data_IF_902426315919
#
_entry.id   IF_902426315919
#
_cell.length_a   1.000
_cell.length_b   1.000
_cell.length_c   1.000
_cell.angle_alpha   90.00
_cell.angle_beta   90.00
_cell.angle_gamma   90.00
#
_symmetry.space_group_name_H-M   'P 1'
#
loop_
_entity.id
_entity.type
_entity.pdbx_description
1 polymer ?
#
# COMPACT_ATOMS: atom_id res chain seq x y z
N UNK A 1 -9.18 34.81 -0.46
CA UNK A 1 -9.73 33.85 -1.04
C UNK A 1 -8.88 32.67 -0.37
N UNK A 2 -9.81 32.01 0.43
CA UNK A 2 -8.74 30.62 0.58
C UNK A 2 -9.88 29.63 -0.22
N UNK A 3 -8.58 29.13 -1.05
CA UNK A 3 -8.90 28.11 -1.56
C UNK A 3 -8.76 26.84 -1.26
N UNK A 4 -9.93 26.33 -0.75
CA UNK A 4 -10.47 25.20 -0.04
C UNK A 4 -9.94 24.06 -0.58
N UNK A 5 -8.66 23.31 -0.81
CA UNK A 5 -8.07 22.59 -1.03
C UNK A 5 -7.90 21.14 -0.30
N UNK A 6 -9.25 21.06 -0.83
CA UNK A 6 -9.51 19.09 -0.39
C UNK A 6 -9.27 18.24 -1.46
N UNK A 7 -8.39 17.09 -0.80
CA UNK A 7 -8.37 15.83 -1.25
C UNK A 7 -9.71 15.38 -1.92
N UNK A 8 -9.37 15.19 -3.39
CA UNK A 8 -10.47 14.31 -3.78
C UNK A 8 -10.54 13.13 -3.87
N UNK A 9 -11.65 12.36 -4.42
CA UNK A 9 -11.80 10.88 -5.10
C UNK A 9 -12.64 11.19 -6.38
N UNK A 10 -12.08 10.51 -7.33
CA UNK A 10 -13.37 10.44 -8.36
C UNK A 10 -13.00 8.97 -9.15
N UNK A 11 -14.72 7.83 -9.33
CA UNK A 11 -14.44 6.66 -9.67
C UNK A 11 -15.42 6.50 -11.17
N UNK A 12 -15.10 6.04 -11.75
CA UNK A 12 -15.61 5.36 -12.73
C UNK A 12 -17.09 4.87 -12.73
N UNK A 13 -16.97 3.64 -12.09
CA UNK A 13 -17.47 2.43 -11.75
C UNK A 13 -17.52 1.92 -10.72
N UNK A 14 -18.19 1.57 -9.55
CA UNK A 14 -18.24 0.43 -8.77
C UNK A 14 -19.48 -0.36 -9.01
N UNK A 15 -18.80 -1.50 -8.60
CA UNK A 15 -19.28 -2.84 -8.36
C UNK A 15 -19.09 -3.69 -7.59
N UNK A 16 -20.34 -4.23 -6.73
CA UNK A 16 -20.27 -4.50 -5.38
C UNK A 16 -20.97 -5.66 -5.57
N UNK A 17 -20.48 -7.09 -4.75
CA UNK A 17 -21.16 -8.08 -5.17
C UNK A 17 -21.53 -9.28 -3.50
N UNK A 18 -22.82 -9.67 -3.65
CA UNK A 18 -23.37 -10.17 -2.62
C UNK A 18 -23.00 -9.66 -1.11
N UNK A 19 -24.26 -8.53 -0.74
CA UNK A 19 -24.26 -7.81 0.27
C UNK A 19 -24.57 -8.88 1.82
N UNK A 20 -23.08 -8.89 2.53
CA UNK A 20 -23.29 -9.95 3.38
C UNK A 20 -24.04 -9.39 4.58
N UNK A 21 -24.63 -8.12 5.04
CA UNK A 21 -25.18 -7.30 6.14
C UNK A 21 -26.14 -6.85 5.35
N UNK A 22 -27.35 -7.58 5.78
CA UNK A 22 -29.24 -6.84 6.08
C UNK A 22 -29.22 -5.13 5.66
N UNK A 23 -29.64 -4.69 4.54
CA UNK A 23 -29.66 -3.40 3.84
C UNK A 23 -30.01 -2.33 5.13
N UNK A 24 -31.24 -2.78 5.83
CA UNK A 24 -31.73 -2.16 6.90
C UNK A 24 -31.04 -1.72 8.19
N UNK A 25 -29.88 -2.42 7.85
CA UNK A 25 -29.05 -1.17 9.06
C UNK A 25 -27.35 -0.50 8.61
N UNK A 26 -28.36 -0.30 7.41
CA UNK A 26 -27.74 0.75 6.42
C UNK A 26 -28.00 1.99 6.50
N UNK A 27 -29.01 2.30 7.53
CA UNK A 27 -29.36 3.63 6.74
C UNK A 27 -29.39 4.13 8.20
N UNK A 28 -28.50 5.49 8.32
CA UNK A 28 -28.90 6.54 9.50
C UNK A 28 -30.24 7.05 9.63
N UNK A 29 -30.56 7.80 10.98
CA UNK A 29 -31.62 8.49 10.93
C UNK A 29 -31.90 9.33 10.16
N UNK A 30 -30.31 9.82 9.65
CA UNK A 30 -30.54 11.12 8.76
C UNK A 30 -30.65 10.60 7.10
N UNK A 31 -31.20 8.92 7.07
CA UNK A 31 -30.84 8.79 5.62
C UNK A 31 -29.93 8.74 4.87
N UNK A 32 -29.09 9.06 5.12
CA UNK A 32 -27.57 8.57 4.73
C UNK A 32 -27.18 7.77 4.57
N UNK A 33 -26.74 6.38 3.75
CA UNK A 33 -26.47 5.56 3.58
C UNK A 33 -25.02 5.20 4.41
N UNK A 34 -24.83 4.06 5.43
CA UNK A 34 -23.95 3.76 5.96
C UNK A 34 -22.95 2.81 5.49
N UNK A 35 -23.48 2.46 4.76
CA UNK A 35 -23.09 1.24 4.17
C UNK A 35 -21.06 1.41 3.54
N UNK A 36 -20.28 0.86 4.42
CA UNK A 36 -19.02 0.87 3.55
C UNK A 36 -18.58 -0.29 2.58
N UNK A 37 -17.72 -0.27 1.84
CA UNK A 37 -17.19 -1.62 0.88
C UNK A 37 -16.89 -2.42 1.68
N UNK A 38 -16.60 -2.55 2.63
CA UNK A 38 -16.33 -3.99 3.77
C UNK A 38 -18.04 -4.41 3.97
N UNK A 39 -18.71 -4.08 3.95
CA UNK A 39 -20.40 -4.53 3.93
C UNK A 39 -20.44 -5.45 2.91
N UNK A 40 -19.91 -5.83 1.30
CA UNK A 40 -19.73 -6.49 0.60
C UNK A 40 -19.06 -7.52 0.68
N UNK A 41 -18.99 -8.39 0.37
CA UNK A 41 -18.10 -9.67 0.11
C UNK A 41 -17.12 -9.37 -0.63
N UNK A 42 -17.41 -8.54 -1.93
CA UNK A 42 -16.37 -8.11 -2.80
C UNK A 42 -17.26 -7.17 -3.45
N UNK A 43 -15.76 -6.08 -3.69
CA UNK A 43 -16.12 -4.77 -4.53
C UNK A 43 -15.02 -4.83 -5.58
N UNK A 44 -15.75 -4.30 -6.37
CA UNK A 44 -14.81 -3.81 -7.01
C UNK A 44 -14.83 -1.89 -8.06
N UNK A 45 -13.37 -1.36 -7.92
CA UNK A 45 -13.51 0.21 -8.39
C UNK A 45 -13.38 0.10 -9.56
N UNK A 46 -13.38 1.26 -10.76
CA UNK A 46 -12.53 0.81 -12.13
C UNK A 46 -12.54 2.50 -12.21
N UNK A 47 -11.42 2.86 -13.06
CA UNK A 47 -10.56 3.86 -12.95
C UNK A 47 -11.07 5.31 -11.86
N UNK A 48 -10.17 4.91 -10.86
CA UNK A 48 -10.09 5.47 -9.84
C UNK A 48 -9.16 6.82 -10.26
N UNK A 49 -9.11 8.09 -9.87
CA UNK A 49 -8.05 9.51 -9.65
C UNK A 49 -8.45 9.81 -8.01
N UNK A 50 -7.26 9.94 -7.70
CA UNK A 50 -7.30 10.32 -6.27
C UNK A 50 -6.34 11.90 -6.57
N UNK A 51 -7.04 12.87 -6.27
CA UNK A 51 -6.01 13.94 -6.21
C UNK A 51 -6.09 14.81 -5.09
N UNK A 52 -4.72 15.17 -4.85
CA UNK A 52 -4.10 15.67 -3.63
C UNK A 52 -4.50 17.37 -3.62
N UNK A 53 -4.17 17.76 -2.24
CA UNK A 53 -4.42 18.86 -2.42
C UNK A 53 -3.77 20.14 -3.25
N UNK A 54 -2.69 19.63 -3.71
CA UNK A 54 -1.83 20.53 -4.44
C UNK A 54 -1.99 20.41 -5.74
N UNK A 55 -3.23 19.01 -6.29
CA UNK A 55 -3.46 18.46 -7.87
C UNK A 55 -3.08 17.86 -8.34
N UNK A 56 -2.23 17.13 -8.05
CA UNK A 56 -1.41 16.31 -8.31
C UNK A 56 -2.63 14.62 -8.08
N UNK A 57 -2.42 14.01 -9.35
CA UNK A 57 -3.52 13.37 -9.79
C UNK A 57 -2.33 11.57 -9.59
N UNK A 58 -3.47 10.58 -8.91
CA UNK A 58 -2.66 9.53 -8.77
C UNK A 58 -3.99 8.20 -9.35
N UNK A 59 -4.08 8.55 -11.29
CA UNK A 59 -5.18 7.10 -11.38
C UNK A 59 -4.84 5.93 -11.00
N UNK A 60 -6.02 5.14 -10.94
CA UNK A 60 -5.45 3.40 -10.54
C UNK A 60 -6.38 2.94 -11.25
N UNK A 61 -6.18 2.20 -12.25
CA UNK A 61 -7.16 1.32 -13.46
C UNK A 61 -7.86 0.66 -12.78
N UNK A 62 -7.78 -0.24 -11.37
CA UNK A 62 -8.82 -1.21 -10.95
C UNK A 62 -8.31 -1.44 -8.88
N UNK A 63 -9.04 -0.76 -8.27
CA UNK A 63 -8.88 -1.05 -7.06
C UNK A 63 -9.97 -2.59 -6.53
N UNK A 64 -9.58 -3.72 -6.13
CA UNK A 64 -10.50 -4.66 -5.46
C UNK A 64 -10.41 -5.18 -4.20
N UNK A 65 -11.39 -5.30 -3.45
CA UNK A 65 -11.51 -5.85 -2.39
C UNK A 65 -12.82 -7.23 -1.89
N UNK A 66 -11.55 -8.00 -1.55
CA UNK A 66 -12.39 -8.96 -1.02
C UNK A 66 -12.69 -9.26 0.10
N UNK A 67 -13.84 -9.47 1.42
CA UNK A 67 -13.28 -10.33 2.37
C UNK A 67 -13.57 -11.94 1.97
N UNK A 68 -12.69 -12.27 2.51
CA UNK A 68 -12.34 -13.99 2.93
C UNK A 68 -13.16 -14.49 4.03
N UNK A 69 -12.80 -13.69 5.26
CA UNK A 69 -12.95 -14.22 6.69
C UNK A 69 -13.99 -13.13 7.04
N UNK A 70 -15.07 -13.57 7.99
CA UNK A 70 -15.75 -12.84 9.07
C UNK A 70 -16.14 -13.36 10.33
N UNK A 71 -16.37 -12.33 11.34
CA UNK A 71 -16.66 -13.30 12.35
C UNK A 71 -17.08 -12.14 13.29
N UNK A 72 -19.23 -13.03 13.44
CA UNK A 72 -20.16 -11.50 14.10
C UNK A 72 -20.23 -10.78 13.27
N UNK A 73 -20.34 -10.74 11.92
CA UNK A 73 -20.31 -9.87 10.75
C UNK A 73 -19.08 -8.81 10.79
N UNK A 74 -18.18 -8.96 11.37
CA UNK A 74 -17.23 -8.13 11.41
C UNK A 74 -15.94 -8.64 9.97
N UNK A 75 -15.57 -7.74 9.40
CA UNK A 75 -14.37 -8.65 8.19
C UNK A 75 -13.27 -8.83 8.89
N UNK A 76 -12.64 -10.04 9.51
CA UNK A 76 -11.36 -10.06 9.84
C UNK A 76 -10.23 -11.24 8.94
N UNK A 77 -10.78 -10.98 7.55
CA UNK A 77 -9.61 -11.67 6.50
C UNK A 77 -10.19 -11.16 5.49
N UNK A 78 -9.40 -11.17 4.01
CA UNK A 78 -9.60 -10.34 2.84
C UNK A 78 -8.32 -10.36 2.03
N UNK A 79 -8.28 -10.10 0.70
CA UNK A 79 -7.68 -9.63 -0.22
C UNK A 79 -7.95 -8.55 -0.50
N UNK A 80 -6.72 -7.17 -0.73
CA UNK A 80 -6.88 -6.01 -1.38
C UNK A 80 -5.88 -5.92 -2.70
N UNK A 81 -6.62 -5.40 -3.94
CA UNK A 81 -5.65 -5.90 -4.92
C UNK A 81 -5.67 -4.27 -5.73
N UNK A 82 -4.48 -3.77 -5.64
CA UNK A 82 -4.43 -2.19 -6.72
C UNK A 82 -3.73 -2.89 -8.10
N UNK A 83 -4.46 -2.24 -9.00
CA UNK A 83 -4.10 -2.44 -10.46
C UNK A 83 -3.87 -0.86 -11.05
N UNK A 84 -2.29 -1.50 -11.54
CA UNK A 84 -2.01 0.03 -12.71
C UNK A 84 -1.85 1.29 -11.49
N UNK A 85 -1.57 1.76 -10.90
CA UNK A 85 -1.25 3.01 -9.83
C UNK A 85 -0.35 3.43 -10.41
N UNK A 86 -0.32 4.83 -10.99
CA UNK A 86 0.63 5.93 -11.81
C UNK A 86 0.26 6.58 -11.09
N UNK A 87 1.53 7.01 -11.00
CA UNK A 87 2.35 8.23 -10.01
C UNK A 87 3.15 8.93 -10.98
N UNK A 88 3.25 10.09 -11.87
CA UNK A 88 4.24 10.69 -12.56
C UNK A 88 5.69 11.24 -11.48
N UNK A 89 6.80 10.88 -12.06
CA UNK A 89 7.88 11.21 -11.60
C UNK A 89 7.77 12.97 -10.87
N UNK A 90 7.54 13.76 -11.65
CA UNK A 90 6.94 15.31 -11.52
C UNK A 90 6.12 15.66 -10.60
N UNK A 91 5.74 14.71 -10.14
CA UNK A 91 4.66 15.41 -9.10
C UNK A 91 5.16 14.93 -7.40
N UNK A 92 6.49 14.05 -7.12
CA UNK A 92 6.88 13.89 -6.09
C UNK A 92 7.49 15.13 -5.25
N UNK A 93 7.16 15.42 -4.47
CA UNK A 93 7.88 16.46 -3.62
C UNK A 93 8.93 17.04 -3.37
N UNK A 94 9.60 15.81 -2.71
CA UNK A 94 11.20 16.09 -2.34
C UNK A 94 12.05 15.72 -3.93
N UNK A 95 12.65 16.74 -3.79
CA UNK A 95 13.64 16.78 -4.70
C UNK A 95 14.26 16.20 -5.31
N UNK A 96 14.98 15.85 -3.88
CA UNK A 96 16.32 14.46 -4.08
C UNK A 96 15.66 13.30 -4.76
N UNK A 97 14.32 13.08 -4.31
CA UNK A 97 13.97 11.56 -4.55
C UNK A 97 13.77 11.92 -6.26
N UNK A 98 12.82 13.02 -6.52
CA UNK A 98 12.10 13.42 -7.54
C UNK A 98 13.91 12.99 -8.57
N UNK A 99 14.77 13.82 -8.15
CA UNK A 99 15.75 13.67 -9.15
C UNK A 99 16.22 12.69 -9.42
N UNK A 100 16.73 11.32 -8.29
CA UNK A 100 17.19 10.07 -8.67
C UNK A 100 16.74 9.02 -9.77
N UNK A 101 15.01 9.40 -9.82
CA UNK A 101 14.31 8.74 -9.99
C UNK A 101 14.32 9.03 -11.57
N UNK A 102 14.86 10.28 -11.49
CA UNK A 102 14.67 10.79 -13.03
C UNK A 102 16.12 10.63 -13.72
N UNK A 103 17.06 10.47 -13.02
CA UNK A 103 18.19 10.26 -13.30
C UNK A 103 18.36 8.43 -13.72
N UNK A 104 17.42 7.87 -13.03
CA UNK A 104 17.33 6.20 -13.41
C UNK A 104 16.56 6.16 -14.72
N UNK A 105 15.98 7.49 -15.03
CA UNK A 105 15.13 6.93 -16.26
C UNK A 105 13.60 6.88 -16.27
N UNK A 106 13.22 6.80 -14.77
CA UNK A 106 11.70 6.80 -14.58
C UNK A 106 10.99 8.46 -14.35
N UNK A 107 9.98 8.30 -15.34
CA UNK A 107 9.71 9.36 -15.94
C UNK A 107 7.88 8.93 -15.11
N UNK A 108 7.42 7.84 -14.90
CA UNK A 108 6.82 7.53 -14.13
C UNK A 108 6.73 6.10 -13.57
N UNK A 109 6.58 6.16 -12.28
CA UNK A 109 5.72 4.36 -11.69
C UNK A 109 4.90 4.24 -11.63
N UNK A 110 4.82 3.34 -12.32
CA UNK A 110 3.55 2.14 -12.41
C UNK A 110 3.57 1.29 -10.95
N UNK A 111 2.56 0.77 -10.37
CA UNK A 111 2.75 -0.10 -9.05
C UNK A 111 1.12 -1.12 -9.70
N UNK A 112 1.62 -2.07 -8.96
CA UNK A 112 0.75 -3.07 -8.35
C UNK A 112 0.77 -3.58 -7.31
N UNK A 113 -0.17 -3.72 -7.04
CA UNK A 113 -0.49 -4.58 -4.86
C UNK A 113 -1.38 -5.40 -5.09
N UNK A 114 -0.80 -6.54 -4.23
CA UNK A 114 -1.64 -7.67 -3.31
C UNK A 114 -1.37 -7.73 -2.54
N UNK A 115 -2.19 -7.63 -1.28
CA UNK A 115 -2.42 -7.93 -0.01
C UNK A 115 -3.92 -8.52 0.26
N UNK A 116 -3.59 -9.94 1.05
CA UNK A 116 -3.60 -10.66 1.87
C UNK A 116 -3.81 -10.96 3.15
N UNK A 117 -4.32 -11.40 3.52
CA UNK A 117 -4.54 -11.37 5.48
C UNK A 117 -5.42 -11.81 6.44
N UNK A 118 -5.18 -12.14 7.28
CA UNK A 118 -6.73 -12.17 8.34
C UNK A 118 -6.13 -12.15 9.59
N UNK A 119 -6.90 -11.57 10.28
CA UNK A 119 -6.54 -10.96 12.21
C UNK A 119 -7.85 -11.87 12.71
N UNK A 120 -7.08 -12.39 13.85
CA UNK A 120 -7.67 -12.92 15.13
C UNK A 120 -8.01 -12.07 16.08
N UNK A 121 -8.84 -11.99 16.78
CA UNK A 121 -9.06 -10.60 17.51
C UNK A 121 -9.27 -11.43 19.24
N UNK A 122 -9.34 -12.56 19.18
CA UNK A 122 -9.54 -12.97 20.56
C UNK A 122 -8.36 -13.26 21.03
N UNK A 123 -7.05 -13.89 19.92
CA UNK A 123 -5.65 -14.17 20.66
C UNK A 123 -4.80 -12.90 19.98
N UNK A 124 -5.09 -11.87 19.08
CA UNK A 124 -3.98 -10.86 18.83
C UNK A 124 -3.33 -11.11 17.88
N UNK A 125 -3.80 -12.44 17.04
CA UNK A 125 -2.85 -12.86 15.87
C UNK A 125 -3.26 -12.39 14.57
N UNK A 126 -2.36 -11.38 13.79
CA UNK A 126 -2.80 -11.41 12.59
C UNK A 126 -1.70 -11.89 11.46
N UNK A 127 -2.35 -12.75 10.47
CA UNK A 127 -1.59 -13.58 9.21
C UNK A 127 -1.43 -12.63 8.26
N UNK A 128 -0.13 -12.05 7.81
CA UNK A 128 0.00 -11.60 6.64
C UNK A 128 0.31 -13.04 5.49
N UNK A 129 -0.66 -13.34 4.40
CA UNK A 129 -0.24 -14.35 3.89
C UNK A 129 0.07 -13.98 2.61
N UNK A 130 0.12 -12.87 2.06
CA UNK A 130 0.63 -12.14 1.13
C UNK A 130 0.83 -10.64 1.04
N UNK A 131 1.76 -10.00 1.33
CA UNK A 131 2.10 -8.22 0.53
C UNK A 131 2.79 -8.75 -0.68
N UNK A 132 2.69 -8.40 -1.76
CA UNK A 132 3.06 -8.15 -3.34
C UNK A 132 3.10 -6.39 -3.56
N UNK A 133 4.19 -6.22 -3.90
CA UNK A 133 4.30 -4.56 -4.72
C UNK A 133 5.04 -4.96 -5.62
N UNK A 134 4.63 -4.43 -6.89
CA UNK A 134 5.33 -4.58 -8.10
C UNK A 134 5.27 -3.35 -8.47
N UNK A 135 6.55 -2.50 -8.91
CA UNK A 135 6.70 -1.66 -9.50
C UNK A 135 7.35 -1.79 -10.84
N UNK A 136 7.01 -1.45 -12.37
CA UNK A 136 7.15 -2.13 -13.53
C UNK A 136 8.40 -1.74 -13.56
N UNK A 137 9.18 -1.75 -14.34
CA UNK A 137 10.88 -1.98 -14.61
C UNK A 137 11.88 -1.32 -13.42
N UNK A 138 10.84 -1.80 -12.58
CA UNK A 138 11.74 -1.49 -10.93
C UNK A 138 12.26 -3.33 -10.23
N UNK A 139 11.23 -3.70 -10.16
CA UNK A 139 10.79 -4.83 -9.56
C UNK A 139 9.60 -5.49 -8.30
N UNK A 140 10.07 -6.72 -8.04
CA UNK A 140 8.31 -6.89 -7.06
C UNK A 140 9.35 -7.27 -5.75
N UNK A 141 8.74 -6.38 -4.76
CA UNK A 141 8.85 -6.68 -2.77
C UNK A 141 7.98 -7.76 -2.75
N UNK A 142 7.36 -9.00 -2.12
CA UNK A 142 7.01 -9.94 -1.67
C UNK A 142 7.47 -9.72 -0.36
N UNK A 143 6.05 -10.26 0.82
CA UNK A 143 5.99 -10.35 1.81
C UNK A 143 5.07 -11.10 2.74
N UNK A 144 5.27 -12.03 3.47
CA UNK A 144 4.52 -12.35 3.97
C UNK A 144 5.22 -12.58 5.69
N UNK A 145 4.22 -13.23 6.60
CA UNK A 145 4.51 -13.06 8.11
C UNK A 145 3.01 -13.14 9.20
N UNK A 146 3.36 -13.72 10.22
CA UNK A 146 2.66 -13.64 11.42
C UNK A 146 3.11 -12.73 12.55
N UNK A 147 2.19 -11.69 12.99
CA UNK A 147 2.28 -11.01 14.36
C UNK A 147 1.53 -11.11 15.32
N UNK A 148 1.85 -11.19 16.42
CA UNK A 148 1.15 -11.93 17.72
C UNK A 148 1.19 -10.68 18.26
N UNK A 149 -0.11 -10.34 19.43
CA UNK A 149 -0.17 -8.95 20.26
C UNK A 149 -0.97 -8.09 19.79
N UNK A 150 -1.54 -8.03 18.21
CA UNK A 150 -2.62 -7.14 17.71
C UNK A 150 -4.01 -7.53 18.57
N UNK A 151 -3.65 -6.94 19.63
CA UNK A 151 -4.81 -6.99 20.22
C UNK A 151 -6.20 -5.76 19.67
N UNK A 152 -7.35 -6.15 19.80
CA UNK A 152 -8.34 -4.76 19.76
C UNK A 152 -7.79 -3.82 20.23
N UNK A 153 -7.89 -3.14 21.07
CA UNK A 153 -7.04 -2.00 21.89
C UNK A 153 -5.41 -1.52 21.18
N UNK A 154 -4.60 -2.62 20.88
CA UNK A 154 -3.47 -2.07 19.60
C UNK A 154 -3.74 -1.91 19.00
N UNK A 155 -4.77 -2.17 17.97
CA UNK A 155 -6.07 -1.70 16.59
C UNK A 155 -5.99 -0.87 16.60
N UNK A 156 -6.95 -0.46 17.46
CA UNK A 156 -7.71 0.86 17.82
C UNK A 156 -6.74 1.83 17.89
N UNK A 157 -5.63 1.56 19.07
CA UNK A 157 -4.90 2.89 18.77
C UNK A 157 -3.81 3.47 17.58
N UNK A 158 -3.48 2.16 17.42
CA UNK A 158 -2.84 2.30 15.26
C UNK A 158 -3.92 3.10 14.32
N UNK A 159 -5.40 2.67 14.64
CA UNK A 159 -5.99 4.26 14.04
C UNK A 159 -6.22 5.75 14.25
N UNK A 160 -5.91 5.53 15.65
CA UNK A 160 -6.02 7.27 16.07
C UNK A 160 -4.81 7.79 14.74
N UNK A 161 -5.18 8.58 14.41
CA UNK A 161 -4.03 9.90 13.78
C UNK A 161 -3.25 10.46 14.44
N UNK A 162 -2.50 9.60 15.10
CA UNK A 162 -1.73 10.59 16.12
C UNK A 162 -0.23 10.45 15.61
N UNK A 163 0.44 11.36 15.23
CA UNK A 163 1.72 11.64 14.51
C UNK A 163 2.75 11.30 15.10
N UNK A 164 2.39 10.85 16.23
CA UNK A 164 3.43 10.53 17.70
C UNK A 164 4.22 9.65 17.64
N UNK A 165 5.36 8.96 16.71
CA UNK A 165 6.27 8.50 16.63
C UNK A 165 6.54 7.23 17.62
N UNK A 166 7.03 8.24 19.11
CA UNK A 166 6.67 7.62 20.73
C UNK A 166 5.61 6.90 21.55
N UNK A 167 4.26 7.27 20.83
CA UNK A 167 3.04 6.52 21.45
C UNK A 167 3.05 5.39 20.54
N UNK A 168 3.83 5.58 19.06
CA UNK A 168 2.99 4.19 18.26
C UNK A 168 4.20 3.16 18.32
N UNK A 169 5.32 3.37 18.81
CA UNK A 169 6.42 2.64 19.85
C UNK A 169 5.93 2.19 21.06
N UNK A 170 5.83 2.90 21.65
CA UNK A 170 4.98 2.32 22.97
C UNK A 170 3.38 1.39 23.02
N UNK A 171 2.95 1.77 22.05
CA UNK A 171 1.73 0.83 21.23
C UNK A 171 1.93 -0.47 21.11
N UNK A 172 3.22 -0.44 20.23
CA UNK A 172 3.43 -1.59 19.24
C UNK A 172 4.88 -2.45 20.50
N UNK A 173 4.73 -2.63 21.62
CA UNK A 173 5.92 -2.53 22.72
C UNK A 173 5.73 -4.20 22.86
N UNK A 174 3.83 -4.49 22.92
CA UNK A 174 3.32 -5.96 23.27
C UNK A 174 3.53 -6.85 21.40
N UNK A 175 3.71 -6.37 20.05
CA UNK A 175 3.26 -6.83 19.48
C UNK A 175 4.80 -7.69 19.07
N UNK A 176 4.46 -8.48 18.41
CA UNK A 176 6.13 -9.66 18.13
C UNK A 176 5.59 -10.26 16.99
N UNK A 177 6.76 -10.28 16.06
CA UNK A 177 6.94 -10.83 14.50
C UNK A 177 7.60 -12.63 14.66
N UNK A 178 6.72 -13.50 14.36
CA UNK A 178 7.03 -14.08 14.08
C UNK A 178 7.09 -15.21 12.50
N UNK A 179 7.77 -15.36 12.35
CA UNK A 179 8.17 -16.25 10.75
C UNK A 179 7.95 -15.01 9.25
N UNK A 180 8.24 -13.93 9.82
CA UNK A 180 8.77 -12.79 8.56
C UNK A 180 9.35 -13.48 7.31
N UNK A 181 8.61 -13.19 6.26
CA UNK A 181 9.67 -14.07 4.88
C UNK A 181 9.77 -12.53 4.00
N UNK A 182 10.76 -12.11 3.67
CA UNK A 182 10.85 -10.83 2.85
C UNK A 182 11.79 -11.27 1.30
N UNK A 183 10.93 -11.37 0.28
CA UNK A 183 11.43 -11.11 -1.01
C UNK A 183 11.75 -10.13 -1.93
N UNK A 184 12.74 -9.73 -2.45
CA UNK A 184 12.57 -9.16 -3.76
C UNK A 184 13.31 -9.24 -5.02
N UNK A 185 12.80 -9.45 -5.90
CA UNK A 185 13.04 -9.69 -7.29
C UNK A 185 12.87 -8.34 -8.57
N UNK A 186 14.02 -8.25 -8.34
CA UNK A 186 14.98 -6.95 -9.53
C UNK A 186 14.51 -7.34 -11.07
N UNK A 187 13.53 -6.21 -11.45
CA UNK A 187 13.71 -6.28 -12.96
C UNK A 187 14.57 -5.41 -13.47
N UNK A 188 14.86 -4.46 -12.83
CA UNK A 188 16.10 -3.47 -13.77
C UNK A 188 16.62 -2.48 -12.84
N UNK A 189 15.54 -2.24 -11.35
CA UNK A 189 16.39 -1.18 -11.01
C UNK A 189 18.09 -1.07 -10.09
N UNK A 190 18.56 -2.68 -9.98
CA UNK A 190 19.28 -2.72 -9.58
C UNK A 190 20.36 -2.55 -10.83
N UNK A 191 20.17 -2.86 -12.19
CA UNK A 191 21.01 -2.64 -13.23
C UNK A 191 21.13 -0.78 -13.48
N UNK A 192 20.53 -0.14 -13.30
CA UNK A 192 20.02 1.08 -13.76
C UNK A 192 20.84 1.99 -12.52
N UNK A 193 20.47 1.23 -11.28
CA UNK A 193 21.11 2.50 -10.20
C UNK A 193 22.80 2.08 -10.67
N UNK A 194 23.00 0.76 -10.66
CA UNK A 194 24.80 0.39 -10.91
C UNK A 194 25.86 1.52 -12.22
N UNK A 195 24.38 1.64 -13.45
CA UNK A 195 25.16 2.20 -14.14
C UNK A 195 24.80 3.91 -14.07
N UNK A 196 24.13 4.02 -13.21
CA UNK A 196 24.20 5.89 -12.59
C UNK A 196 25.36 5.94 -11.70
N UNK A 197 25.39 4.60 -10.89
CA UNK A 197 27.15 4.81 -9.64
C UNK A 197 27.93 4.92 -10.45
N UNK A 198 28.50 4.30 -11.49
CA UNK A 198 29.55 4.08 -12.41
C UNK A 198 29.68 5.32 -13.13
N UNK A 199 28.62 5.97 -13.62
CA UNK A 199 28.84 7.24 -14.26
C UNK A 199 28.90 8.75 -13.01
N UNK A 200 28.39 8.47 -12.14
CA UNK A 200 28.75 9.30 -10.86
C UNK A 200 30.80 9.44 -10.15
N UNK A 201 30.54 8.00 -10.51
CA UNK A 201 32.39 8.00 -10.37
C UNK A 201 33.44 8.16 -11.67
N UNK A 202 32.62 8.08 -12.50
CA UNK A 202 33.72 8.03 -13.97
C UNK A 202 34.16 6.52 -13.73
N UNK A 203 34.10 5.82 -13.95
CA UNK A 203 34.10 4.36 -14.29
C UNK A 203 33.10 3.66 -14.97
N UNK A 204 33.89 2.32 -15.38
CA UNK A 204 32.66 1.44 -15.75
C UNK A 204 32.33 0.28 -15.00
N UNK A 205 30.94 0.08 -15.58
CA UNK A 205 30.17 -0.60 -14.43
C UNK A 205 30.38 -2.02 -14.34
N UNK A 206 31.47 -2.87 -15.22
CA UNK A 206 32.33 -3.63 -14.53
C UNK A 206 33.49 -2.98 -13.29
N UNK A 207 33.68 -2.49 -13.61
CA UNK A 207 34.63 -1.58 -12.52
C UNK A 207 34.41 -1.65 -11.07
N UNK A 208 33.47 -0.79 -11.36
CA UNK A 208 32.15 -0.54 -10.25
C UNK A 208 31.98 -1.96 -9.40
N UNK A 209 30.98 -2.91 -10.34
CA UNK A 209 31.29 -4.38 -9.57
C UNK A 209 32.20 -5.17 -9.06
N UNK A 210 33.43 -5.04 -9.87
CA UNK A 210 34.64 -6.14 -9.06
C UNK A 210 35.04 -4.67 -7.92
N UNK A 211 34.93 -3.50 -7.79
CA UNK A 211 35.55 -2.78 -6.83
C UNK A 211 34.77 -3.43 -5.45
N UNK A 212 33.00 -3.51 -5.73
CA UNK A 212 32.02 -3.85 -4.77
C UNK A 212 32.54 -5.57 -4.12
N UNK A 213 32.96 -6.67 -5.04
CA UNK A 213 32.81 -7.82 -4.88
C UNK A 213 34.05 -7.91 -3.83
N UNK A 214 35.70 -6.78 -4.18
CA UNK A 214 36.38 -6.90 -3.38
C UNK A 214 35.97 -6.54 -1.78
N UNK A 215 35.12 -5.58 -1.49
CA UNK A 215 34.73 -5.35 0.15
C UNK A 215 33.68 -6.47 0.61
N UNK A 216 33.97 -7.22 0.63
CA UNK A 216 32.50 -8.22 0.86
C UNK A 216 33.57 -9.58 1.28
#
# INVERSE_FOLDING_TARGET
DEVDSQSKLSVDSIVVNEPEIPVEKAATANGEPTSSLSDYKDAELNNLVFTDENGSELPVERAHLAVTKRIDGDPRGGTITLEHAVMATSTIEDEETRKRLTDLGYAEIVVDLVAEGDWNSDDGTATLTQLEISAEDMGTVAMSGKFLGLTPDVVAALQQDDNDFSKLMQTMQGVSVANLKIRYDDSSLADRALTLSAKDQDVTKPELIDTLNMQV
#
